data_IF_313721579830
#
_entry.id   IF_313721579830
#
_cell.length_a   1.000
_cell.length_b   1.000
_cell.length_c   1.000
_cell.angle_alpha   90.00
_cell.angle_beta   90.00
_cell.angle_gamma   90.00
#
_symmetry.space_group_name_H-M   'P 1'
#
loop_
_entity.id
_entity.type
_entity.pdbx_description
1 polymer ?
#
# COMPACT_ATOMS: atom_id res chain seq x y z
N UNK A 1 2.09 -0.36 -22.90
CA UNK A 1 1.21 0.23 -22.09
C UNK A 1 2.00 1.27 -20.91
N UNK A 2 1.33 2.59 -20.23
CA UNK A 2 1.78 3.49 -19.85
C UNK A 2 1.43 2.84 -18.22
N UNK A 3 2.63 2.88 -18.06
CA UNK A 3 2.74 2.31 -16.12
C UNK A 3 1.54 2.84 -15.20
N UNK A 4 0.39 2.50 -15.46
CA UNK A 4 -1.12 2.98 -14.52
C UNK A 4 -0.91 2.59 -12.72
N UNK A 5 -0.60 3.38 -12.07
CA UNK A 5 -0.67 3.16 -10.45
C UNK A 5 -0.98 2.22 -10.16
N UNK A 6 -2.81 2.58 -10.68
CA UNK A 6 -3.73 1.79 -10.43
C UNK A 6 -4.63 0.63 -11.30
N UNK A 7 -3.82 0.03 -11.58
CA UNK A 7 -3.71 -1.31 -12.10
C UNK A 7 -2.62 -2.63 -11.86
N UNK A 8 -3.61 -3.71 -11.84
CA UNK A 8 -2.96 -5.08 -11.84
C UNK A 8 -2.24 -6.11 -12.84
N UNK A 9 -2.36 -5.03 -14.16
CA UNK A 9 -1.85 -5.68 -15.48
C UNK A 9 -0.41 -5.22 -15.57
N UNK A 10 0.66 -6.28 -16.10
CA UNK A 10 2.03 -6.19 -16.11
C UNK A 10 3.23 -6.66 -15.23
N UNK A 11 4.33 -6.17 -15.27
CA UNK A 11 5.76 -6.44 -14.13
C UNK A 11 5.99 -4.94 -13.93
N UNK A 12 6.52 -4.85 -12.94
CA UNK A 12 7.53 -4.21 -11.86
C UNK A 12 8.49 -4.53 -11.44
N UNK A 13 9.75 -3.80 -11.78
CA UNK A 13 10.81 -3.95 -10.93
C UNK A 13 10.93 -3.78 -9.51
N UNK A 14 11.84 -3.98 -8.62
CA UNK A 14 12.12 -4.25 -7.23
C UNK A 14 11.86 -2.52 -6.85
N UNK A 15 12.95 -1.73 -7.31
CA UNK A 15 12.93 -0.42 -7.09
C UNK A 15 12.05 0.13 -7.09
N UNK A 16 10.70 0.15 -8.25
CA UNK A 16 9.64 0.91 -8.25
C UNK A 16 8.47 0.25 -7.49
N UNK A 17 8.61 -1.24 -6.83
CA UNK A 17 7.75 -1.39 -6.33
C UNK A 17 8.12 -1.24 -4.80
N UNK A 18 9.47 -1.01 -4.35
CA UNK A 18 9.26 -0.03 -3.36
C UNK A 18 9.00 1.15 -3.14
N UNK A 19 9.87 1.80 -4.02
CA UNK A 19 9.09 3.39 -4.32
C UNK A 19 7.59 3.77 -3.90
N UNK A 20 6.53 2.84 -4.69
CA UNK A 20 4.92 2.82 -5.07
C UNK A 20 5.04 2.57 -3.52
N UNK A 21 5.44 1.36 -2.92
CA UNK A 21 4.77 0.82 -1.56
C UNK A 21 5.66 1.97 -0.65
N UNK A 22 6.15 2.47 -0.46
CA UNK A 22 6.71 3.84 0.36
C UNK A 22 6.02 4.78 0.16
N UNK A 23 5.13 4.76 -1.00
CA UNK A 23 4.43 6.56 -1.16
C UNK A 23 2.83 5.83 -0.83
N UNK A 24 2.86 4.70 -0.68
CA UNK A 24 0.74 4.09 -0.41
C UNK A 24 1.30 3.93 1.34
N UNK A 25 2.74 3.73 1.87
CA UNK A 25 2.32 4.13 3.56
C UNK A 25 2.74 5.28 3.92
N UNK A 26 2.97 5.88 3.22
CA UNK A 26 3.39 7.78 3.52
C UNK A 26 1.99 8.68 3.43
N UNK A 27 1.74 8.30 2.40
CA UNK A 27 0.34 9.01 2.10
C UNK A 27 -0.59 8.72 3.76
N UNK A 28 -1.30 7.80 3.56
CA UNK A 28 -1.86 7.52 4.54
C UNK A 28 -1.65 8.14 5.96
N UNK A 29 -0.05 8.00 6.01
CA UNK A 29 0.24 7.98 7.56
C UNK A 29 0.01 9.66 8.13
N UNK A 30 0.39 10.22 6.55
CA UNK A 30 0.36 12.11 6.59
C UNK A 30 -1.18 12.61 7.03
N UNK A 31 -1.92 11.41 5.72
CA UNK A 31 -3.45 12.37 5.77
C UNK A 31 -3.90 11.70 7.24
N UNK A 32 -3.76 10.89 7.87
CA UNK A 32 -4.38 10.21 9.14
C UNK A 32 -3.66 11.06 10.46
N UNK A 33 -2.20 11.43 10.37
CA UNK A 33 -1.67 12.71 11.34
C UNK A 33 -2.70 14.08 11.19
N UNK A 34 -2.60 14.71 9.70
CA UNK A 34 -2.84 15.96 9.17
C UNK A 34 -4.25 15.85 10.02
N UNK A 35 -5.09 14.77 10.03
CA UNK A 35 -6.44 14.91 9.76
C UNK A 35 -6.48 14.81 11.39
N UNK A 36 -6.40 13.64 12.39
CA UNK A 36 -6.37 14.06 13.73
C UNK A 36 -5.89 15.12 14.16
N UNK A 37 -4.89 15.84 13.99
CA UNK A 37 -4.50 16.92 14.05
C UNK A 37 -5.71 18.20 14.13
N UNK A 38 -6.47 18.17 12.99
CA UNK A 38 -6.93 19.10 12.80
C UNK A 38 -8.49 19.30 13.40
N UNK A 39 -9.14 17.63 13.31
CA UNK A 39 -10.20 17.67 14.00
C UNK A 39 -10.45 17.24 15.41
N UNK A 40 -9.08 17.35 16.20
CA UNK A 40 -8.71 17.59 17.39
C UNK A 40 -9.18 19.12 18.11
N UNK A 41 -8.40 19.71 17.26
CA UNK A 41 -8.92 21.30 17.49
C UNK A 41 -10.07 21.71 17.32
N UNK A 42 -10.71 20.93 15.82
CA UNK A 42 -12.29 22.10 15.31
C UNK A 42 -13.28 21.67 16.44
N UNK A 43 -14.04 22.38 16.71
CA UNK A 43 -15.28 22.31 17.47
C UNK A 43 -15.11 21.27 19.28
N UNK A 44 -13.91 22.34 19.42
CA UNK A 44 -13.39 21.27 21.27
C UNK A 44 -12.75 19.88 20.77
N UNK A 45 -12.60 19.41 19.25
CA UNK A 45 -12.22 17.79 19.51
C UNK A 45 -13.70 17.30 19.04
N UNK A 46 -15.08 17.52 19.45
CA UNK A 46 -16.35 16.74 18.92
C UNK A 46 -16.30 15.60 18.03
N UNK A 47 -15.42 16.52 16.60
CA UNK A 47 -15.76 15.60 15.36
C UNK A 47 -13.70 14.68 15.23
N UNK A 48 -13.54 14.48 16.42
CA UNK A 48 -12.30 13.93 16.11
C UNK A 48 -13.14 11.98 15.34
N UNK A 49 -13.94 11.89 15.18
CA UNK A 49 -13.61 10.47 14.62
C UNK A 49 -14.27 10.04 13.29
N UNK A 50 -14.24 11.99 12.71
CA UNK A 50 -14.26 12.11 11.65
C UNK A 50 -12.76 12.20 11.09
N UNK A 51 -12.05 12.50 12.03
CA UNK A 51 -10.45 12.17 11.63
C UNK A 51 -9.88 10.80 11.33
N UNK A 52 -10.36 10.06 12.14
CA UNK A 52 -10.06 8.17 12.28
C UNK A 52 -10.74 7.88 11.45
N UNK A 53 -12.05 8.52 10.79
CA UNK A 53 -12.78 7.61 9.47
C UNK A 53 -12.02 8.41 8.21
N UNK A 54 -11.48 9.61 7.99
CA UNK A 54 -10.40 9.89 6.76
C UNK A 54 -9.23 8.85 6.67
N UNK A 55 -8.69 8.33 8.07
CA UNK A 55 -7.52 7.68 8.01
C UNK A 55 -8.08 6.29 7.69
N UNK A 56 -8.70 5.99 8.11
CA UNK A 56 -9.37 4.50 7.60
C UNK A 56 -9.39 4.21 6.27
N UNK A 57 -10.14 5.12 5.44
CA UNK A 57 -10.92 5.30 4.52
C UNK A 57 -9.42 5.05 3.27
N UNK A 58 -8.89 6.33 3.96
CA UNK A 58 -6.99 6.84 3.10
C UNK A 58 -6.37 5.57 2.74
N UNK A 59 -6.19 4.77 4.43
CA UNK A 59 -5.72 2.99 4.44
C UNK A 59 -6.36 2.00 4.07
N UNK A 60 -7.46 1.82 3.39
CA UNK A 60 -7.98 1.00 2.42
C UNK A 60 -7.63 1.09 1.35
N UNK A 61 -8.36 2.40 0.53
CA UNK A 61 -6.77 3.21 -0.85
C UNK A 61 -5.61 2.53 -1.25
N UNK A 62 -4.68 2.77 0.17
CA UNK A 62 -3.80 2.30 0.07
C UNK A 62 -3.02 0.83 0.19
N UNK A 63 -3.99 0.08 1.04
CA UNK A 63 -4.42 -1.31 0.82
C UNK A 63 -4.06 -1.99 -0.61
N UNK A 64 -5.05 -1.45 -1.34
CA UNK A 64 -5.67 -1.91 -2.77
C UNK A 64 -4.54 -1.82 -3.43
N UNK A 65 -3.69 -0.34 -3.39
CA UNK A 65 -2.72 -0.20 -4.38
C UNK A 65 -1.67 -0.91 -3.92
N UNK A 66 -1.40 -1.16 -2.91
CA UNK A 66 0.03 -2.50 -2.36
C UNK A 66 -0.20 -3.27 -3.33
N UNK A 67 -1.56 -3.78 -3.08
CA UNK A 67 -1.96 -5.19 -3.50
C UNK A 67 -1.55 -5.41 -4.90
N UNK A 68 -2.59 -4.46 -5.93
CA UNK A 68 -2.01 -3.90 -7.58
C UNK A 68 -0.61 -3.95 -7.49
N UNK A 69 0.54 -3.49 -6.48
CA UNK A 69 1.82 -3.41 -7.19
C UNK A 69 2.34 -4.86 -6.77
N UNK A 70 1.55 -5.55 -5.52
CA UNK A 70 2.04 -6.91 -5.21
C UNK A 70 2.02 -7.89 -6.69
N UNK A 71 0.85 -7.81 -6.85
CA UNK A 71 0.52 -8.63 -8.03
C UNK A 71 1.47 -8.47 -9.65
N UNK A 72 1.59 -7.10 -9.61
CA UNK A 72 2.85 -6.62 -10.39
C UNK A 72 4.40 -7.17 -10.37
N UNK A 73 4.66 -7.45 -9.44
CA UNK A 73 5.57 -7.91 -8.98
C UNK A 73 5.74 -9.62 -8.65
N UNK A 74 4.73 -10.40 -8.31
CA UNK A 74 4.57 -11.70 -8.55
C UNK A 74 4.71 -11.63 -9.99
N UNK A 75 3.79 -10.90 -10.85
CA UNK A 75 3.96 -11.77 -12.46
C UNK A 75 5.41 -11.47 -12.74
N UNK A 76 6.35 -10.39 -11.93
CA UNK A 76 7.54 -10.37 -12.75
C UNK A 76 8.80 -11.19 -12.36
N UNK A 77 8.36 -11.67 -11.41
CA UNK A 77 8.68 -13.44 -10.63
C UNK A 77 8.18 -14.14 -10.93
N UNK A 78 7.46 -14.42 -11.86
CA UNK A 78 6.91 -15.70 -12.50
C UNK A 78 5.89 -16.80 -11.25
N UNK A 79 5.72 -15.75 -10.26
CA UNK A 79 4.54 -16.40 -9.03
C UNK A 79 2.98 -16.50 -9.83
N UNK A 80 2.42 -17.15 -9.32
CA UNK A 80 0.84 -17.16 -9.15
C UNK A 80 0.54 -16.02 -8.26
N UNK A 81 -0.32 -15.53 -8.76
CA UNK A 81 -1.26 -13.82 -8.39
C UNK A 81 -1.61 -14.78 -7.22
N UNK A 82 -2.19 -15.49 -6.60
CA UNK A 82 -2.30 -16.04 -5.36
C UNK A 82 -1.81 -15.53 -3.84
N UNK A 83 -0.43 -15.70 -4.05
CA UNK A 83 0.34 -15.64 -2.88
C UNK A 83 0.29 -13.63 -2.70
N UNK A 84 -0.45 -12.95 -3.41
CA UNK A 84 -0.47 -11.90 -3.08
C UNK A 84 -1.95 -12.24 -1.22
N UNK A 85 -2.30 -12.83 -1.48
CA UNK A 85 -2.97 -13.24 -0.56
C UNK A 85 -2.78 -13.34 0.89
N UNK A 86 -1.32 -13.61 1.04
CA UNK A 86 -0.61 -13.14 1.95
C UNK A 86 -0.45 -12.37 2.74
N UNK A 87 -0.47 -10.99 1.95
CA UNK A 87 -0.66 -9.50 2.11
C UNK A 87 -1.97 -9.59 3.54
N UNK A 88 -2.92 -10.26 3.31
CA UNK A 88 -4.27 -9.74 4.54
C UNK A 88 -3.56 -10.40 5.68
N UNK A 89 -2.02 -10.87 5.80
CA UNK A 89 -2.12 -11.79 7.40
C UNK A 89 -1.12 -11.15 7.59
N UNK A 90 -1.16 -9.67 8.80
CA UNK A 90 -0.17 -8.56 9.27
C UNK A 90 1.42 -9.21 9.56
N UNK A 91 1.41 -10.24 9.98
CA UNK A 91 2.56 -10.70 10.43
C UNK A 91 3.51 -11.89 9.12
N UNK A 92 3.06 -12.22 7.80
CA UNK A 92 3.51 -12.44 7.15
C UNK A 92 4.03 -11.06 6.03
N UNK A 93 3.02 -10.05 6.08
CA UNK A 93 3.18 -9.41 5.29
C UNK A 93 4.97 -8.77 5.10
N UNK A 94 5.46 -8.52 6.22
CA UNK A 94 6.80 -8.17 6.57
C UNK A 94 8.29 -9.08 5.61
N UNK A 95 7.31 -10.77 5.82
CA UNK A 95 8.12 -11.38 5.15
C UNK A 95 7.69 -11.53 3.89
N UNK A 96 6.49 -11.63 3.46
CA UNK A 96 6.56 -11.77 1.47
C UNK A 96 7.48 -10.05 0.85
N UNK A 97 7.03 -9.17 1.68
CA UNK A 97 7.59 -7.29 1.32
C UNK A 97 9.32 -7.85 1.39
N UNK A 98 9.87 -8.40 2.39
CA UNK A 98 10.90 -8.81 2.01
C UNK A 98 11.65 -9.83 1.17
N UNK A 99 10.86 -10.97 0.94
CA UNK A 99 10.68 -11.71 -0.06
C UNK A 99 11.02 -11.31 -1.34
N UNK A 100 9.77 -10.34 -1.34
CA UNK A 100 9.40 -10.07 -3.22
C UNK A 100 10.76 -8.77 -3.16
N UNK A 101 11.11 -8.22 -2.45
CA UNK A 101 12.43 -7.27 -2.53
C UNK A 101 13.87 -7.27 -2.90
N UNK A 102 14.35 -8.97 -2.15
CA UNK A 102 14.85 -9.87 -2.38
C UNK A 102 15.75 -10.26 -3.25
N UNK A 103 14.12 -11.07 -4.31
CA UNK A 103 14.69 -12.09 -5.31
C UNK A 103 14.74 -11.17 -6.67
N UNK A 104 15.88 -11.72 -7.61
CA UNK A 104 16.01 -11.07 -8.56
C UNK A 104 14.57 -11.33 -9.37
N UNK A 105 13.79 -9.97 -10.30
CA UNK A 105 13.15 -10.11 -11.36
C UNK A 105 13.76 -11.04 -12.56
N UNK A 106 12.82 -11.77 -13.32
CA UNK A 106 12.90 -12.57 -14.55
C UNK A 106 13.37 -11.27 -15.39
N UNK A 107 12.75 -10.13 -15.56
CA UNK A 107 13.29 -8.82 -16.15
C UNK A 107 14.31 -8.39 -15.65
#
# INVERSE_FOLDING_TARGET
MKEQLFSSIGSINRVHYLLRLLVFIAIPFFVTVISLNFFSHWHHGTHLPLGIFIGLITSLIAVFGILMQTLKRLNDLDRSPFYSVLLAIPFVNFLLIFLLLCLPGKK
#
